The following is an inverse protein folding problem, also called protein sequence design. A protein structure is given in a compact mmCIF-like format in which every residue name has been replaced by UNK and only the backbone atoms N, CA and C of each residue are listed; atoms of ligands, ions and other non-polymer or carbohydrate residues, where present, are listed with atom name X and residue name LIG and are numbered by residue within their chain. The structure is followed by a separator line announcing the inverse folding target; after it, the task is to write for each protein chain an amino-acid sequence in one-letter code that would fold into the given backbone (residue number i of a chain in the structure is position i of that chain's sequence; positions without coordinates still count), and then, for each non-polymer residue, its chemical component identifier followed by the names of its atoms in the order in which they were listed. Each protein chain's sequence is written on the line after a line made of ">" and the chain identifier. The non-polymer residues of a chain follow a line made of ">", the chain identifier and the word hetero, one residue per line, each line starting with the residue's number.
data_IF_201701136732
#
_entry.id   IF_201701136732
#
_cell.length_a   1.000
_cell.length_b   1.000
_cell.length_c   1.000
_cell.angle_alpha   90.00
_cell.angle_beta   90.00
_cell.angle_gamma   90.00
#
_symmetry.space_group_name_H-M   'P 1'
#
loop_
_entity.id
_entity.type
_entity.pdbx_description
1 polymer ?
2 water ?
#
# COMPACT_ATOMS: atom_id res chain seq x y z
N UNK A 8 14.46 -12.41 4.43
CA UNK A 8 14.29 -10.96 4.10
C UNK A 8 12.87 -10.48 4.29
N UNK A 9 12.52 -9.35 3.68
CA UNK A 9 11.18 -8.81 3.79
C UNK A 9 10.14 -9.69 3.11
N UNK A 10 9.00 -9.93 3.77
CA UNK A 10 7.98 -10.77 3.13
C UNK A 10 7.25 -9.98 2.02
N UNK A 11 6.91 -10.68 0.93
CA UNK A 11 6.19 -10.07 -0.20
C UNK A 11 4.71 -10.48 -0.15
N UNK A 12 3.85 -9.49 0.04
CA UNK A 12 2.41 -9.71 0.13
C UNK A 12 1.78 -9.55 -1.26
N UNK A 13 1.03 -10.58 -1.68
CA UNK A 13 0.35 -10.56 -2.96
C UNK A 13 -1.06 -10.06 -2.74
N UNK A 14 -2.02 -10.43 -3.58
CA UNK A 14 -3.39 -9.94 -3.37
C UNK A 14 -3.92 -10.44 -2.02
N UNK A 15 -4.54 -9.53 -1.29
CA UNK A 15 -5.07 -9.80 0.04
C UNK A 15 -6.53 -10.25 0.05
N UNK A 16 -6.78 -11.39 0.70
CA UNK A 16 -8.13 -11.91 0.82
C UNK A 16 -8.96 -10.95 1.67
N UNK A 17 -10.14 -10.61 1.18
CA UNK A 17 -11.04 -9.69 1.87
C UNK A 17 -11.07 -9.92 3.38
N UNK A 18 -10.96 -8.83 4.14
CA UNK A 18 -10.99 -8.92 5.59
C UNK A 18 -9.81 -9.61 6.25
N UNK A 19 -9.02 -10.35 5.47
CA UNK A 19 -7.87 -11.05 6.04
C UNK A 19 -6.66 -10.15 6.25
N UNK A 20 -6.02 -10.25 7.43
CA UNK A 20 -4.84 -9.44 7.76
C UNK A 20 -3.77 -9.54 6.67
N UNK A 21 -3.09 -8.43 6.42
CA UNK A 21 -2.04 -8.35 5.40
C UNK A 21 -0.99 -9.45 5.43
N UNK A 22 -0.37 -9.66 6.59
CA UNK A 22 0.68 -10.65 6.70
C UNK A 22 0.21 -12.08 6.94
N UNK A 23 -1.04 -12.36 6.58
CA UNK A 23 -1.58 -13.70 6.71
C UNK A 23 -0.70 -14.58 5.82
N UNK A 24 -0.39 -15.78 6.31
CA UNK A 24 0.48 -16.70 5.59
C UNK A 24 0.12 -16.94 4.12
N UNK A 25 -1.17 -17.04 3.83
CA UNK A 25 -1.61 -17.28 2.45
C UNK A 25 -1.22 -16.15 1.49
N UNK A 26 -1.00 -14.95 2.03
CA UNK A 26 -0.65 -13.78 1.23
C UNK A 26 0.82 -13.66 0.84
N UNK A 27 1.70 -14.26 1.65
CA UNK A 27 3.13 -14.18 1.38
C UNK A 27 3.54 -14.98 0.16
N UNK A 28 4.27 -14.35 -0.75
CA UNK A 28 4.70 -15.02 -1.98
C UNK A 28 6.17 -15.33 -1.98
N UNK A 29 6.88 -14.79 -1.00
CA UNK A 29 8.29 -15.03 -0.91
C UNK A 29 8.90 -14.02 0.03
N UNK A 30 10.21 -14.06 0.14
CA UNK A 30 10.96 -13.15 1.00
C UNK A 30 12.16 -12.67 0.21
N UNK A 31 12.46 -11.38 0.32
CA UNK A 31 13.58 -10.81 -0.39
C UNK A 31 14.43 -9.92 0.50
N UNK A 32 15.72 -10.21 0.52
CA UNK A 32 16.67 -9.46 1.30
C UNK A 32 16.85 -8.09 0.69
N UNK A 33 16.53 -7.06 1.46
CA UNK A 33 16.68 -5.71 0.97
C UNK A 33 17.41 -4.90 2.03
N UNK A 34 18.53 -4.31 1.63
CA UNK A 34 19.35 -3.53 2.54
C UNK A 34 18.48 -2.52 3.30
N UNK A 35 18.38 -2.67 4.62
CA UNK A 35 17.57 -1.77 5.45
C UNK A 35 17.97 -0.29 5.40
N UNK A 36 19.20 0.01 5.00
CA UNK A 36 19.63 1.40 4.94
C UNK A 36 19.07 2.09 3.70
N UNK A 37 18.41 1.31 2.86
CA UNK A 37 17.84 1.83 1.63
C UNK A 37 16.66 2.77 1.86
N UNK A 38 15.76 2.40 2.77
CA UNK A 38 14.55 3.19 3.02
C UNK A 38 14.47 3.75 4.44
N UNK A 39 13.81 4.89 4.58
CA UNK A 39 13.62 5.54 5.87
C UNK A 39 12.25 6.21 5.92
N UNK A 40 11.39 5.82 6.88
CA UNK A 40 11.54 4.82 7.94
C UNK A 40 11.83 3.46 7.29
N UNK A 41 12.30 2.48 8.06
CA UNK A 41 12.64 1.18 7.50
C UNK A 41 11.46 0.39 6.96
N UNK A 42 11.69 -0.29 5.83
CA UNK A 42 10.65 -1.10 5.21
C UNK A 42 10.44 -2.36 6.03
N UNK A 43 9.19 -2.69 6.31
CA UNK A 43 8.90 -3.91 7.07
C UNK A 43 8.38 -5.04 6.18
N UNK A 44 7.75 -4.68 5.07
CA UNK A 44 7.28 -5.69 4.13
C UNK A 44 7.13 -5.07 2.75
N UNK A 45 6.95 -5.92 1.74
CA UNK A 45 6.75 -5.46 0.37
C UNK A 45 5.31 -5.82 0.04
N UNK A 46 4.68 -4.98 -0.77
CA UNK A 46 3.30 -5.22 -1.16
C UNK A 46 3.17 -5.03 -2.66
N UNK A 47 2.68 -6.04 -3.35
CA UNK A 47 2.53 -5.88 -4.79
C UNK A 47 1.38 -4.92 -5.05
N UNK A 48 1.62 -3.94 -5.91
CA UNK A 48 0.63 -2.93 -6.25
C UNK A 48 -0.31 -3.40 -7.38
N UNK A 49 -1.60 -3.20 -7.17
CA UNK A 49 -2.58 -3.57 -8.18
C UNK A 49 -3.09 -2.30 -8.86
N UNK A 50 -2.98 -2.24 -10.18
CA UNK A 50 -3.47 -1.08 -10.91
C UNK A 50 -2.55 0.10 -11.11
N UNK A 51 -3.01 1.06 -11.91
CA UNK A 51 -2.24 2.24 -12.25
C UNK A 51 -2.71 3.51 -11.55
N UNK A 52 -3.43 3.38 -10.45
CA UNK A 52 -3.94 4.59 -9.81
C UNK A 52 -2.87 5.59 -9.35
N UNK A 53 -1.63 5.13 -9.14
CA UNK A 53 -0.55 6.00 -8.68
C UNK A 53 0.56 6.18 -9.73
N UNK A 54 0.23 5.86 -10.98
CA UNK A 54 1.22 5.95 -12.06
C UNK A 54 1.93 7.28 -12.23
N UNK A 55 1.24 8.39 -11.97
CA UNK A 55 1.88 9.69 -12.16
C UNK A 55 3.07 9.96 -11.25
N UNK A 56 3.21 9.20 -10.15
CA UNK A 56 4.37 9.38 -9.31
C UNK A 56 5.29 8.17 -9.49
N UNK A 57 5.04 7.38 -10.53
CA UNK A 57 5.90 6.24 -10.83
C UNK A 57 5.61 4.94 -10.12
N UNK A 58 4.44 4.83 -9.50
CA UNK A 58 4.07 3.59 -8.84
C UNK A 58 3.15 2.90 -9.84
N UNK A 59 3.70 1.87 -10.47
CA UNK A 59 3.02 1.14 -11.53
C UNK A 59 2.39 -0.18 -11.13
N UNK A 60 1.44 -0.65 -11.94
CA UNK A 60 0.82 -1.94 -11.67
C UNK A 60 1.95 -2.98 -11.64
N UNK A 61 1.94 -3.81 -10.60
CA UNK A 61 2.93 -4.87 -10.46
C UNK A 61 4.16 -4.48 -9.66
N UNK A 62 4.29 -3.21 -9.35
CA UNK A 62 5.44 -2.76 -8.57
C UNK A 62 5.39 -3.36 -7.15
N UNK A 63 6.54 -3.48 -6.50
CA UNK A 63 6.55 -3.96 -5.12
C UNK A 63 6.74 -2.74 -4.23
N UNK A 64 5.70 -2.37 -3.50
CA UNK A 64 5.75 -1.22 -2.61
C UNK A 64 6.46 -1.58 -1.30
N UNK A 65 7.43 -0.78 -0.90
CA UNK A 65 8.15 -1.00 0.37
C UNK A 65 7.28 -0.26 1.40
N UNK A 66 6.85 -0.99 2.42
CA UNK A 66 5.95 -0.42 3.42
C UNK A 66 6.51 -0.51 4.83
N UNK A 67 6.42 0.61 5.55
CA UNK A 67 6.86 0.67 6.95
C UNK A 67 5.60 0.44 7.77
N UNK A 68 5.65 -0.48 8.72
CA UNK A 68 4.47 -0.77 9.54
C UNK A 68 4.26 0.32 10.57
N UNK A 69 3.18 1.08 10.41
CA UNK A 69 2.83 2.16 11.33
C UNK A 69 1.45 2.69 10.98
N UNK A 70 0.87 3.46 11.89
CA UNK A 70 -0.41 4.07 11.64
C UNK A 70 -0.20 5.56 11.87
N UNK A 71 1.05 5.92 12.16
CA UNK A 71 1.43 7.30 12.39
C UNK A 71 1.65 7.95 11.02
N UNK A 72 0.56 8.22 10.30
CA UNK A 72 0.66 8.84 8.99
C UNK A 72 0.06 10.24 8.96
N UNK A 73 0.58 11.08 8.07
CA UNK A 73 0.11 12.46 7.97
C UNK A 73 -0.38 12.78 6.56
N UNK A 74 -1.22 13.80 6.43
CA UNK A 74 -1.75 14.21 5.12
C UNK A 74 -0.64 14.43 4.10
N UNK A 75 -0.86 13.97 2.88
CA UNK A 75 0.15 14.15 1.85
C UNK A 75 1.00 12.90 1.62
N UNK A 76 1.02 12.02 2.61
CA UNK A 76 1.82 10.79 2.48
C UNK A 76 1.08 9.71 1.69
N UNK A 77 1.83 8.81 1.06
CA UNK A 77 1.23 7.72 0.31
C UNK A 77 1.14 6.58 1.31
N UNK A 78 -0.04 6.02 1.48
CA UNK A 78 -0.23 5.00 2.48
C UNK A 78 -0.91 3.78 1.91
N UNK A 79 -0.87 2.72 2.71
CA UNK A 79 -1.55 1.49 2.37
C UNK A 79 -2.75 1.59 3.30
N UNK A 80 -3.94 1.53 2.73
CA UNK A 80 -5.15 1.65 3.54
C UNK A 80 -6.13 0.53 3.27
N UNK A 81 -6.94 0.21 4.27
CA UNK A 81 -7.95 -0.81 4.08
C UNK A 81 -9.30 -0.16 4.37
N UNK A 82 -10.18 -0.21 3.37
CA UNK A 82 -11.51 0.35 3.47
C UNK A 82 -12.49 -0.78 3.18
N UNK A 83 -13.21 -1.21 4.21
CA UNK A 83 -14.20 -2.26 4.04
C UNK A 83 -13.59 -3.48 3.36
N UNK A 84 -12.53 -4.02 3.96
CA UNK A 84 -11.85 -5.21 3.43
C UNK A 84 -10.95 -4.95 2.22
N UNK A 85 -11.26 -3.93 1.42
CA UNK A 85 -10.44 -3.62 0.25
C UNK A 85 -9.17 -2.87 0.65
N UNK A 86 -8.03 -3.37 0.19
CA UNK A 86 -6.74 -2.75 0.47
C UNK A 86 -6.31 -1.92 -0.74
N UNK A 87 -5.93 -0.68 -0.48
CA UNK A 87 -5.55 0.20 -1.57
C UNK A 87 -4.30 1.03 -1.24
N UNK A 88 -3.64 1.54 -2.28
CA UNK A 88 -2.46 2.40 -2.10
C UNK A 88 -2.81 3.76 -2.71
N UNK A 89 -2.93 4.78 -1.87
CA UNK A 89 -3.30 6.13 -2.31
C UNK A 89 -2.63 7.19 -1.44
N UNK A 90 -2.77 8.45 -1.85
CA UNK A 90 -2.23 9.56 -1.05
C UNK A 90 -3.32 9.96 -0.05
N UNK A 91 -2.93 10.06 1.21
CA UNK A 91 -3.85 10.40 2.29
C UNK A 91 -4.20 11.87 2.38
N UNK A 92 -5.49 12.14 2.60
CA UNK A 92 -5.99 13.50 2.79
C UNK A 92 -7.20 13.40 3.72
N UNK A 93 -6.95 13.48 5.02
CA UNK A 93 -8.00 13.37 6.03
C UNK A 93 -8.51 14.73 6.46
N UNK A 94 -9.77 14.77 6.88
CA UNK A 94 -10.40 16.01 7.31
C UNK A 94 -11.58 15.68 8.23
N UNK A 95 -11.30 15.60 9.53
CA UNK A 95 -12.34 15.28 10.49
C UNK A 95 -12.70 13.81 10.42
N UNK A 96 -13.99 13.53 10.28
CA UNK A 96 -14.47 12.16 10.18
C UNK A 96 -14.53 11.72 8.72
N UNK A 97 -13.88 12.50 7.86
CA UNK A 97 -13.85 12.21 6.44
C UNK A 97 -12.43 12.05 5.94
N UNK A 98 -12.16 10.92 5.31
CA UNK A 98 -10.83 10.66 4.77
C UNK A 98 -10.87 10.49 3.26
N UNK A 99 -10.03 11.27 2.57
CA UNK A 99 -9.93 11.19 1.12
C UNK A 99 -8.65 10.44 0.74
N UNK A 100 -8.80 9.42 -0.09
CA UNK A 100 -7.65 8.65 -0.57
C UNK A 100 -7.51 9.09 -2.01
N UNK A 101 -6.52 9.93 -2.28
CA UNK A 101 -6.31 10.47 -3.61
C UNK A 101 -5.37 9.69 -4.52
N UNK A 102 -5.72 9.56 -5.81
CA UNK A 102 -4.88 8.83 -6.76
C UNK A 102 -3.92 9.82 -7.40
N UNK A 103 -2.99 9.31 -8.21
CA UNK A 103 -2.04 10.13 -8.97
C UNK A 103 -2.19 9.57 -10.40
N UNK A 104 -3.39 9.75 -10.95
CA UNK A 104 -3.75 9.27 -12.29
C UNK A 104 -5.13 9.87 -12.61
N UNK A 105 -5.23 10.71 -13.63
CA UNK A 105 -6.52 11.33 -13.96
C UNK A 105 -7.65 10.36 -14.35
N UNK A 106 -7.30 9.12 -14.68
CA UNK A 106 -8.33 8.16 -15.05
C UNK A 106 -9.01 7.59 -13.81
N UNK A 107 -8.50 7.97 -12.64
CA UNK A 107 -9.07 7.51 -11.38
C UNK A 107 -9.69 8.67 -10.61
N UNK A 108 -10.58 8.33 -9.68
CA UNK A 108 -11.26 9.33 -8.87
C UNK A 108 -10.89 9.17 -7.39
N UNK A 109 -10.99 10.25 -6.62
CA UNK A 109 -10.66 10.19 -5.19
C UNK A 109 -11.64 9.29 -4.47
N UNK A 110 -11.18 8.60 -3.44
CA UNK A 110 -12.06 7.74 -2.67
C UNK A 110 -12.35 8.47 -1.36
N UNK A 111 -13.62 8.79 -1.13
CA UNK A 111 -14.00 9.48 0.10
C UNK A 111 -14.56 8.46 1.08
N UNK A 112 -14.06 8.51 2.31
CA UNK A 112 -14.48 7.58 3.35
C UNK A 112 -15.09 8.30 4.55
N UNK A 113 -16.20 7.77 5.05
CA UNK A 113 -16.85 8.35 6.22
C UNK A 113 -16.48 7.42 7.36
N UNK A 114 -15.62 7.90 8.25
CA UNK A 114 -15.15 7.11 9.38
C UNK A 114 -16.28 6.54 10.23
N UNK A 115 -17.39 7.26 10.29
CA UNK A 115 -18.55 6.82 11.06
C UNK A 115 -19.25 5.65 10.36
N UNK A 116 -19.38 5.75 9.03
CA UNK A 116 -20.08 4.76 8.21
C UNK A 116 -19.34 3.49 7.77
N UNK A 117 -18.05 3.59 7.49
CA UNK A 117 -17.29 2.43 7.04
C UNK A 117 -16.02 2.16 7.85
N UNK A 118 -15.53 0.93 7.76
CA UNK A 118 -14.32 0.55 8.48
C UNK A 118 -13.08 1.00 7.71
N UNK A 119 -12.23 1.77 8.38
CA UNK A 119 -11.02 2.30 7.76
C UNK A 119 -9.79 2.08 8.64
N UNK A 120 -8.75 1.50 8.05
CA UNK A 120 -7.51 1.23 8.77
C UNK A 120 -6.28 1.54 7.92
N UNK A 121 -5.30 2.18 8.55
CA UNK A 121 -4.05 2.49 7.90
C UNK A 121 -3.19 1.25 8.14
N UNK A 122 -2.81 0.58 7.06
CA UNK A 122 -1.99 -0.61 7.17
C UNK A 122 -0.52 -0.24 7.30
N UNK A 123 -0.11 0.84 6.64
CA UNK A 123 1.28 1.26 6.71
C UNK A 123 1.62 2.46 5.86
N UNK A 124 2.90 2.83 5.90
CA UNK A 124 3.42 3.98 5.16
C UNK A 124 4.31 3.55 3.99
N UNK A 125 4.05 4.11 2.81
CA UNK A 125 4.87 3.78 1.65
C UNK A 125 6.23 4.48 1.81
N UNK A 126 7.31 3.71 1.80
CA UNK A 126 8.64 4.32 1.95
C UNK A 126 9.54 4.04 0.75
N UNK A 127 9.02 3.32 -0.23
CA UNK A 127 9.85 3.03 -1.38
C UNK A 127 9.16 2.13 -2.38
N UNK A 128 9.88 1.80 -3.44
CA UNK A 128 9.32 0.94 -4.47
C UNK A 128 10.43 0.12 -5.06
N UNK A 129 10.13 -1.15 -5.35
CA UNK A 129 11.10 -1.98 -6.03
C UNK A 129 10.34 -2.52 -7.22
N UNK A 130 10.87 -2.26 -8.41
CA UNK A 130 10.23 -2.76 -9.62
C UNK A 130 11.05 -3.90 -10.15
N UNK A 131 10.34 -5.03 -10.22
CA UNK A 131 10.65 -6.39 -10.69
C UNK A 131 10.02 -7.53 -9.86
N UNK A 132 10.74 -8.62 -9.55
CA UNK A 132 10.08 -9.70 -8.81
C UNK A 132 8.98 -10.36 -9.68
N UNK A 133 9.28 -10.47 -10.97
CA UNK A 133 8.38 -11.03 -11.99
C UNK A 133 7.98 -12.49 -11.77
N UNK A 134 6.67 -12.74 -11.68
CA UNK A 134 6.16 -14.09 -11.46
C UNK A 134 6.11 -14.95 -12.74
N UNK A 135 6.48 -14.38 -13.88
CA UNK A 135 6.46 -15.12 -15.14
C UNK A 135 7.80 -15.71 -15.55
N UNK A 136 8.90 -15.03 -15.20
CA UNK A 136 10.24 -15.49 -15.54
C UNK A 136 10.86 -16.38 -14.46
N UNK A 137 11.52 -17.47 -14.87
CA UNK A 137 12.16 -18.41 -13.93
C UNK A 137 13.38 -17.79 -13.25
#
# INVERSE_FOLDING_TARGET
>A
LLQEEEEGLPLVGRVAAGEPLLAQQHIEGHYQVDPSLFKPNADFLLRVSGMAMKDIGIMDGDLLAVHKTQDVRNGQVVVARIDDEVTVKRLKKQGNKVELLPENSEFKPIVVDLRQQSFTIEGLAVGVIRNGDWLVP
#
